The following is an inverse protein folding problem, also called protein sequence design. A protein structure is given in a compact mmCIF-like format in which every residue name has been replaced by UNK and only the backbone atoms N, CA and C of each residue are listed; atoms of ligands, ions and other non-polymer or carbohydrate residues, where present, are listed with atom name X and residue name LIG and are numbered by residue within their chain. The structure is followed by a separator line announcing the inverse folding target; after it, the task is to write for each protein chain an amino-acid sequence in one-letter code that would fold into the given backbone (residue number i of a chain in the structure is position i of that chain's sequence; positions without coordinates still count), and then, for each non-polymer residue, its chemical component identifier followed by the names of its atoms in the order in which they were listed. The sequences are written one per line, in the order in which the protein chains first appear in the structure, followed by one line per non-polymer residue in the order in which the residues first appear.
data_IF_608030792211
#
_entry.id   IF_608030792211
#
_cell.length_a   1.000
_cell.length_b   1.000
_cell.length_c   1.000
_cell.angle_alpha   90.00
_cell.angle_beta   90.00
_cell.angle_gamma   90.00
#
_symmetry.space_group_name_H-M   'P 1'
#
loop_
_entity.id
_entity.type
_entity.pdbx_description
1 polymer ?
#
# COMPACT_ATOMS: atom_id res chain seq x y z
N UNK A 1 -15.50 30.49 -4.84
CA UNK A 1 -13.77 29.63 -4.39
C UNK A 1 -13.08 30.62 -3.86
N UNK A 2 -13.28 29.82 -2.41
CA UNK A 2 -12.36 29.76 -1.36
C UNK A 2 -10.92 29.85 -1.50
N UNK A 3 -10.02 31.21 -1.38
CA UNK A 3 -8.45 31.05 -1.95
C UNK A 3 -7.86 30.42 -0.46
N UNK A 4 -7.70 28.84 -0.61
CA UNK A 4 -6.80 28.09 0.55
C UNK A 4 -5.55 28.66 0.74
N UNK A 5 -5.08 29.67 1.24
CA UNK A 5 -3.82 30.25 1.62
C UNK A 5 -3.21 29.83 2.13
N UNK A 6 -3.57 28.69 3.30
CA UNK A 6 -2.97 28.33 4.30
C UNK A 6 -2.89 26.69 4.64
N UNK A 7 -4.16 25.84 3.73
CA UNK A 7 -4.46 24.78 4.15
C UNK A 7 -5.27 24.65 2.76
N UNK A 8 -5.26 22.88 2.36
CA UNK A 8 -6.16 22.40 1.58
C UNK A 8 -7.43 22.38 1.75
N UNK A 9 -8.11 22.37 3.10
CA UNK A 9 -9.78 22.88 3.18
C UNK A 9 -10.12 24.30 3.48
N UNK A 10 -11.24 24.54 3.67
CA UNK A 10 -11.85 25.37 4.15
C UNK A 10 -11.67 26.11 5.43
N UNK A 11 -11.85 25.19 6.31
CA UNK A 11 -11.35 25.58 7.54
C UNK A 11 -10.55 24.99 8.30
N UNK A 12 -9.67 23.95 7.18
CA UNK A 12 -8.13 23.38 7.59
C UNK A 12 -8.12 22.63 8.72
N UNK A 13 -7.75 22.56 9.65
CA UNK A 13 -7.64 21.48 10.85
C UNK A 13 -8.99 22.00 12.15
N UNK A 14 -9.81 23.13 11.80
CA UNK A 14 -10.59 22.89 12.73
C UNK A 14 -12.32 22.65 12.34
N UNK A 15 -12.05 21.94 11.28
CA UNK A 15 -13.11 20.97 11.06
C UNK A 15 -12.79 19.58 11.07
N UNK A 16 -12.07 18.70 10.75
CA UNK A 16 -11.36 18.08 11.17
C UNK A 16 -9.60 17.69 11.80
N UNK A 17 -9.57 16.89 12.09
CA UNK A 17 -7.93 16.30 12.82
C UNK A 17 -7.02 15.54 11.41
N UNK A 18 -5.53 15.96 11.41
CA UNK A 18 -5.40 15.78 10.08
C UNK A 18 -4.92 14.22 10.16
N UNK A 19 -4.72 13.44 9.47
CA UNK A 19 -5.07 12.00 9.30
C UNK A 19 -3.49 11.38 10.34
N UNK A 20 -3.46 11.04 10.92
CA UNK A 20 -2.10 10.54 11.28
C UNK A 20 -1.48 9.06 10.71
N UNK A 21 -0.61 8.85 10.25
CA UNK A 21 -0.21 7.74 9.49
C UNK A 21 1.26 7.37 10.13
N UNK A 22 1.24 5.92 9.84
CA UNK A 22 2.70 5.17 10.51
C UNK A 22 3.07 4.07 9.44
N UNK A 23 3.97 4.19 8.47
CA UNK A 23 4.57 3.07 8.44
C UNK A 23 5.17 1.84 9.15
N UNK A 24 4.23 0.66 8.65
CA UNK A 24 4.53 -0.78 9.41
C UNK A 24 4.27 -1.96 7.91
N UNK A 25 5.16 -2.74 8.73
CA UNK A 25 5.89 -3.52 7.42
C UNK A 25 6.59 -5.00 8.74
N UNK A 26 5.97 -6.58 8.61
CA UNK A 26 7.18 -7.35 9.60
C UNK A 26 6.24 -8.63 9.25
N UNK A 27 6.68 -9.36 9.58
CA UNK A 27 6.24 -11.17 9.33
C UNK A 27 5.17 -11.16 8.08
N UNK A 28 4.31 -11.91 8.73
CA UNK A 28 3.07 -12.39 7.78
C UNK A 28 1.82 -11.47 7.70
N UNK A 29 0.71 -11.63 7.32
CA UNK A 29 -0.49 -10.40 7.17
C UNK A 29 -1.23 -10.91 8.32
N UNK A 30 -1.38 -11.81 9.23
CA UNK A 30 -1.62 -11.52 10.67
C UNK A 30 -1.00 -11.10 11.37
N UNK A 31 0.34 -11.06 11.36
CA UNK A 31 1.29 -10.06 12.31
C UNK A 31 0.75 -8.11 12.15
N UNK A 32 0.99 -8.22 10.48
CA UNK A 32 0.72 -7.28 10.20
C UNK A 32 -0.54 -6.33 10.77
N UNK A 33 -1.66 -7.15 10.68
CA UNK A 33 -2.92 -6.83 10.39
C UNK A 33 -3.31 -6.93 12.55
N UNK A 34 -2.39 -7.52 13.26
CA UNK A 34 -2.44 -7.22 14.57
C UNK A 34 -1.96 -6.02 15.28
N UNK A 35 -0.74 -5.99 14.26
CA UNK A 35 -0.75 -4.24 15.25
C UNK A 35 -0.95 -3.10 14.32
N UNK A 36 -1.69 -3.54 13.13
CA UNK A 36 -2.68 -2.49 12.21
C UNK A 36 -3.96 -1.99 13.42
N UNK A 37 -4.31 -2.97 13.61
CA UNK A 37 -5.44 -2.97 14.72
C UNK A 37 -5.20 -2.10 15.83
N UNK A 38 -3.64 -2.60 16.62
CA UNK A 38 -3.62 -1.98 18.00
C UNK A 38 -3.04 -0.34 16.78
N UNK A 39 -2.55 -0.15 16.33
CA UNK A 39 -2.20 1.26 16.11
C UNK A 39 -3.57 1.84 15.57
N UNK A 40 -4.62 1.72 15.02
CA UNK A 40 -6.02 1.86 14.49
C UNK A 40 -6.94 2.51 16.22
N UNK A 41 -6.77 1.45 17.27
CA UNK A 41 -7.44 1.35 18.62
C UNK A 41 -6.75 2.84 19.52
N UNK A 42 -5.44 3.12 18.69
CA UNK A 42 -4.45 3.73 19.67
C UNK A 42 -4.81 5.47 18.90
N UNK A 43 -5.84 5.61 18.39
CA UNK A 43 -5.75 6.48 17.36
C UNK A 43 -5.52 7.33 15.91
N UNK A 44 -4.70 5.95 15.54
CA UNK A 44 -3.81 6.28 14.31
C UNK A 44 -5.37 6.39 13.28
N UNK A 45 -5.37 7.18 12.02
CA UNK A 45 -6.17 7.06 11.09
C UNK A 45 -5.60 6.73 9.72
N UNK A 46 -4.40 6.43 9.58
CA UNK A 46 -3.70 5.86 7.89
C UNK A 46 -2.98 5.24 8.65
N UNK A 47 -2.68 4.44 7.85
CA UNK A 47 -1.44 3.20 7.83
C UNK A 47 -0.61 3.04 6.25
N UNK A 48 0.56 3.03 6.57
CA UNK A 48 1.38 2.94 5.36
C UNK A 48 1.68 1.55 5.30
N UNK A 49 1.17 0.33 4.50
CA UNK A 49 1.95 -1.14 4.29
C UNK A 49 3.58 -0.76 3.67
N UNK A 50 4.09 -1.44 3.93
CA UNK A 50 5.34 -2.00 3.40
C UNK A 50 5.56 -2.96 3.50
N UNK A 51 6.59 -3.71 2.31
CA UNK A 51 6.35 -5.07 1.88
C UNK A 51 7.88 -5.57 1.95
N UNK A 52 8.23 -6.75 2.23
CA UNK A 52 9.36 -7.34 2.59
C UNK A 52 10.60 -7.06 1.26
N UNK A 53 12.03 -7.37 1.54
CA UNK A 53 12.61 -7.28 0.22
C UNK A 53 12.33 -8.25 -0.78
N UNK A 54 11.57 -9.73 -0.11
CA UNK A 54 11.17 -10.88 -0.89
C UNK A 54 10.28 -10.09 -2.05
N UNK A 55 9.21 -9.75 -1.60
CA UNK A 55 8.10 -8.90 -2.09
C UNK A 55 8.28 -8.31 -3.14
N UNK A 56 9.08 -7.12 -2.82
CA UNK A 56 9.13 -5.67 -3.58
C UNK A 56 10.33 -6.56 -4.34
N UNK A 57 11.10 -7.32 -4.27
CA UNK A 57 12.43 -7.74 -5.54
C UNK A 57 11.44 -9.16 -6.77
N UNK A 58 10.08 -9.30 -6.38
CA UNK A 58 9.32 -10.30 -7.45
C UNK A 58 9.93 -11.41 -7.12
N UNK A 59 10.39 -11.94 -5.44
CA UNK A 59 10.55 -13.40 -5.48
C UNK A 59 9.49 -13.85 -4.56
N UNK A 60 8.79 -15.00 -4.34
CA UNK A 60 8.19 -15.55 -3.58
C UNK A 60 9.23 -15.85 -2.32
N UNK A 61 8.30 -16.33 -1.05
CA UNK A 61 8.99 -16.04 0.65
C UNK A 61 9.91 -17.81 0.58
N UNK A 62 9.65 -18.40 -0.68
CA UNK A 62 10.28 -20.04 -0.49
C UNK A 62 12.01 -19.80 -1.44
N UNK A 63 11.92 -18.71 -1.68
CA UNK A 63 13.23 -18.30 -2.97
C UNK A 63 14.19 -18.35 -2.18
N UNK A 64 15.47 -19.33 -2.29
CA UNK A 64 16.68 -19.31 -1.70
C UNK A 64 17.29 -18.07 -1.81
N UNK A 65 17.30 -17.36 -2.32
CA UNK A 65 17.77 -16.06 -2.97
C UNK A 65 17.65 -14.94 -2.03
N UNK A 66 16.22 -15.25 -1.16
CA UNK A 66 15.82 -14.24 0.12
C UNK A 66 15.37 -14.98 1.25
N UNK A 67 16.54 -15.81 1.67
CA UNK A 67 16.31 -16.49 3.12
C UNK A 67 17.05 -15.52 3.85
N UNK A 68 16.21 -15.29 5.07
CA UNK A 68 16.73 -14.52 6.36
C UNK A 68 15.86 -13.49 5.93
N UNK A 69 15.72 -12.68 5.20
CA UNK A 69 14.86 -11.62 4.90
C UNK A 69 13.30 -11.30 4.55
N UNK A 70 12.73 -12.65 4.45
CA UNK A 70 11.24 -12.58 4.71
C UNK A 70 11.22 -12.04 5.55
N UNK A 71 10.14 -11.42 5.58
CA UNK A 71 8.93 -10.67 6.67
C UNK A 71 10.14 -9.57 7.86
N UNK A 72 10.88 -9.32 7.04
CA UNK A 72 12.05 -8.55 8.43
C UNK A 72 12.36 -7.35 8.29
N UNK A 73 11.75 -6.72 6.95
CA UNK A 73 12.07 -5.22 6.86
C UNK A 73 10.47 -5.11 5.82
N UNK A 74 9.51 -5.18 5.81
CA UNK A 74 8.30 -5.13 5.65
C UNK A 74 7.40 -6.76 5.77
N UNK A 75 6.27 -6.84 5.16
CA UNK A 75 5.26 -7.51 5.26
C UNK A 75 5.76 -8.35 4.20
N UNK A 76 5.64 -9.91 4.05
CA UNK A 76 5.56 -10.91 3.11
C UNK A 76 4.42 -10.82 2.71
N UNK A 77 4.45 -11.04 1.65
CA UNK A 77 3.25 -11.32 0.31
C UNK A 77 3.22 -11.89 -0.83
N UNK A 78 2.78 -13.37 -0.63
CA UNK A 78 3.50 -13.97 -2.00
C UNK A 78 1.64 -14.68 -2.51
N UNK A 79 0.44 -14.73 -1.98
CA UNK A 79 -0.55 -14.65 -2.22
C UNK A 79 -1.81 -14.10 -1.97
N UNK A 80 -2.92 -13.74 -2.79
CA UNK A 80 -3.75 -13.16 -2.04
C UNK A 80 -4.53 -13.90 -0.55
N UNK A 81 -4.41 -14.61 0.28
CA UNK A 81 -4.49 -14.84 1.05
C UNK A 81 -3.95 -14.50 2.16
N UNK A 82 -2.24 -14.27 2.00
CA UNK A 82 -1.50 -12.60 2.63
C UNK A 82 -2.19 -11.50 3.19
N UNK A 83 -2.73 -10.94 1.68
CA UNK A 83 -3.44 -10.11 1.81
C UNK A 83 -4.87 -10.09 2.51
N UNK A 84 -5.66 -11.53 2.37
CA UNK A 84 -6.83 -11.70 2.99
C UNK A 84 -6.59 -11.45 4.34
N UNK A 85 -5.34 -11.34 4.97
CA UNK A 85 -5.18 -11.72 6.21
C UNK A 85 -4.39 -10.87 7.01
N UNK A 86 -3.96 -9.99 6.26
CA UNK A 86 -3.64 -8.68 6.05
C UNK A 86 -4.69 -7.35 6.61
N UNK A 87 -5.70 -7.86 5.75
CA UNK A 87 -6.65 -6.52 5.80
C UNK A 87 -8.16 -7.37 6.72
N UNK A 88 -7.38 -8.23 7.79
CA UNK A 88 -8.36 -8.34 8.62
C UNK A 88 -8.57 -6.86 9.25
N UNK A 89 -8.99 -6.08 9.30
CA UNK A 89 -8.72 -4.42 9.60
C UNK A 89 -10.32 -4.02 9.69
N UNK A 90 -10.27 -2.60 11.13
CA UNK A 90 -11.56 -2.32 11.12
C UNK A 90 -12.02 -1.22 10.34
N UNK A 91 -11.92 -1.16 8.96
CA UNK A 91 -12.34 -0.10 7.80
C UNK A 91 -13.02 0.76 7.98
N UNK A 92 -14.01 0.80 8.78
CA UNK A 92 -14.23 2.34 9.50
C UNK A 92 -13.84 2.94 10.34
N UNK A 93 -12.46 2.59 10.69
CA UNK A 93 -12.15 3.85 11.61
C UNK A 93 -10.24 4.32 10.25
N UNK A 94 -10.39 3.75 8.95
CA UNK A 94 -9.51 3.94 8.42
C UNK A 94 -10.01 4.99 7.21
N UNK A 95 -9.34 6.09 6.98
CA UNK A 95 -9.10 6.87 6.74
C UNK A 95 -8.33 7.03 5.30
N UNK A 96 -6.96 6.42 5.09
CA UNK A 96 -6.27 6.35 4.11
C UNK A 96 -5.30 4.93 4.96
N UNK A 97 -4.47 4.18 3.26
CA UNK A 97 -3.52 3.47 3.37
C UNK A 97 -3.06 3.40 2.06
N UNK A 98 -1.83 3.43 2.65
CA UNK A 98 -0.69 3.54 1.73
C UNK A 98 0.02 2.02 0.92
N UNK A 99 0.07 1.07 0.06
CA UNK A 99 0.73 0.29 -0.34
C UNK A 99 2.15 0.75 -0.98
N UNK A 100 3.28 0.29 -0.57
CA UNK A 100 4.22 0.57 -1.06
C UNK A 100 5.34 -0.74 -1.69
N UNK A 101 4.77 -1.45 -2.86
CA UNK A 101 5.53 -2.10 -3.51
C UNK A 101 6.49 -1.97 -4.46
N UNK A 102 6.10 -1.07 -5.31
CA UNK A 102 7.61 -0.47 -6.49
C UNK A 102 7.07 -1.13 -7.83
N UNK A 103 7.41 -2.16 -8.02
CA UNK A 103 7.53 -2.83 -9.45
C UNK A 103 6.93 -3.66 -9.57
N UNK A 104 6.87 -4.43 -8.16
CA UNK A 104 5.92 -5.65 -8.31
C UNK A 104 4.66 -4.80 -8.50
N UNK A 105 3.96 -3.83 -8.21
CA UNK A 105 2.66 -3.14 -7.54
C UNK A 105 1.89 -3.63 -8.63
N UNK A 106 1.69 -3.95 -10.23
CA UNK A 106 0.16 -4.37 -10.71
C UNK A 106 0.07 -5.40 -10.39
N UNK A 107 0.93 -6.20 -9.54
CA UNK A 107 0.25 -7.76 -9.23
C UNK A 107 -0.28 -7.37 -7.68
N UNK A 108 0.46 -6.50 -6.62
CA UNK A 108 -0.30 -6.18 -5.96
C UNK A 108 -1.46 -5.48 -5.74
N UNK A 109 -1.78 -4.63 -6.98
CA UNK A 109 -2.87 -3.77 -6.80
C UNK A 109 -3.88 -4.73 -7.30
N UNK A 110 -3.63 -5.94 -7.85
CA UNK A 110 -4.66 -6.78 -8.14
C UNK A 110 -5.41 -7.56 -7.34
N UNK A 111 -4.41 -7.99 -6.28
CA UNK A 111 -4.63 -8.64 -5.05
C UNK A 111 -5.61 -7.60 -4.25
N UNK A 112 -4.73 -6.48 -3.68
CA UNK A 112 -5.81 -5.32 -3.36
C UNK A 112 -7.08 -5.30 -3.22
N UNK A 113 -7.21 -5.38 -4.82
CA UNK A 113 -8.65 -4.94 -4.86
C UNK A 113 -9.55 -6.32 -5.04
N UNK A 114 -8.83 -7.67 -5.06
CA UNK A 114 -9.51 -8.78 -4.92
C UNK A 114 -9.68 -9.22 -3.63
N UNK A 115 -9.06 -8.62 -2.36
CA UNK A 115 -8.98 -8.96 -1.38
C UNK A 115 -10.08 -7.95 -0.21
N UNK A 116 -9.95 -6.72 -0.86
CA UNK A 116 -11.17 -5.55 -0.64
C UNK A 116 -12.34 -5.94 -1.11
N UNK A 117 -12.99 -6.72 -1.93
CA UNK A 117 -14.16 -7.31 -2.68
C UNK A 117 -14.34 -8.46 -2.10
N UNK A 118 -13.42 -9.36 -1.81
CA UNK A 118 -13.91 -10.55 -0.64
C UNK A 118 -14.89 -9.84 0.56
N UNK A 119 -14.12 -8.85 1.16
CA UNK A 119 -14.62 -8.44 2.61
C UNK A 119 -15.24 -7.76 1.82
N UNK A 120 -15.92 -7.25 1.09
CA UNK A 120 -17.39 -5.95 0.89
C UNK A 120 -17.09 -4.82 1.23
N UNK A 121 -15.52 -4.56 1.25
CA UNK A 121 -15.15 -2.89 1.56
C UNK A 121 -15.03 -2.52 0.40
N UNK A 122 -16.01 -0.94 0.19
CA UNK A 122 -16.12 -0.27 -0.57
C UNK A 122 -14.80 0.34 -0.82
N UNK A 123 -13.98 0.37 -2.12
CA UNK A 123 -12.73 0.79 -2.09
C UNK A 123 -13.71 2.91 -1.89
N UNK A 124 -14.40 3.19 -1.73
CA UNK A 124 -14.55 4.87 -1.93
C UNK A 124 -13.95 5.15 -0.26
N UNK A 125 -14.64 4.17 0.84
CA UNK A 125 -14.84 4.95 2.07
C UNK A 125 -13.41 4.81 2.41
N UNK A 126 -12.14 5.01 1.87
CA UNK A 126 -10.98 5.41 2.02
C UNK A 126 -10.62 5.50 1.17
N UNK A 127 -8.97 6.49 1.45
CA UNK A 127 -7.93 6.68 0.14
C UNK A 127 -7.13 5.76 0.08
N UNK A 128 -7.13 5.16 -1.13
CA UNK A 128 -5.79 4.41 -1.25
C UNK A 128 -4.71 5.10 -2.11
N UNK A 129 -3.20 4.79 -1.21
CA UNK A 129 -2.33 5.50 -2.15
C UNK A 129 -1.50 4.47 -2.88
N UNK A 130 -1.27 4.21 -4.02
CA UNK A 130 -0.51 3.33 -4.18
C UNK A 130 0.69 3.44 -5.12
N UNK A 131 2.07 3.40 -4.21
CA UNK A 131 3.40 3.57 -4.75
C UNK A 131 4.33 2.62 -5.35
N UNK A 132 3.84 3.68 -7.07
CA UNK A 132 4.75 2.57 -8.09
C UNK A 132 5.73 3.48 -8.25
N UNK A 133 6.93 3.70 -7.71
CA UNK A 133 8.72 4.57 -8.17
C UNK A 133 9.70 3.94 -8.66
N UNK A 134 8.69 3.71 -10.15
CA UNK A 134 9.67 2.53 -11.04
C UNK A 134 10.78 3.48 -11.25
N UNK A 135 11.22 4.81 -11.14
CA UNK A 135 12.43 5.46 -11.44
C UNK A 135 13.02 5.26 -10.13
N UNK A 136 12.71 5.03 -9.04
CA UNK A 136 13.72 4.99 -7.57
C UNK A 136 14.19 4.04 -7.57
N UNK A 137 13.43 2.96 -8.09
CA UNK A 137 14.06 1.47 -8.50
C UNK A 137 15.71 1.38 -9.10
N UNK A 138 15.56 1.93 -9.94
CA UNK A 138 16.97 2.04 -11.07
C UNK A 138 17.77 2.95 -10.48
N UNK A 139 17.30 3.93 -9.86
CA UNK A 139 18.48 5.46 -9.98
C UNK A 139 19.09 5.61 -8.12
N UNK A 140 17.95 4.58 -7.34
CA UNK A 140 18.55 4.83 -6.10
C UNK A 140 18.53 3.28 -5.33
N UNK A 141 17.87 2.27 -5.16
CA UNK A 141 17.57 0.50 -4.97
C UNK A 141 18.03 -0.06 -5.95
N UNK A 142 18.27 0.44 -7.03
CA UNK A 142 19.52 -0.52 -7.83
C UNK A 142 18.61 -2.24 -7.89
N UNK A 143 17.27 -2.11 -8.24
CA UNK A 143 16.54 -2.92 -8.87
C UNK A 143 16.56 -3.23 -10.51
N UNK A 144 16.52 -4.15 -10.76
CA UNK A 144 15.80 -4.01 -12.34
C UNK A 144 14.76 -5.47 -12.29
N UNK A 145 13.85 -5.24 -11.68
CA UNK A 145 13.09 -6.60 -11.94
C UNK A 145 12.11 -6.84 -13.64
N UNK A 146 11.69 -5.16 -13.90
CA UNK A 146 11.65 -4.69 -15.76
C UNK A 146 12.53 -3.86 -15.86
N UNK A 147 13.49 -4.27 -17.81
CA UNK A 147 13.94 -3.01 -18.30
C UNK A 147 13.06 -1.42 -18.19
N UNK A 148 13.83 -0.79 -18.17
CA UNK A 148 12.78 0.68 -17.90
C UNK A 148 11.80 1.08 -18.65
N UNK A 149 11.82 0.92 -19.75
CA UNK A 149 10.52 1.02 -21.06
C UNK A 149 9.55 0.12 -20.54
N UNK A 150 9.98 -1.02 -20.29
CA UNK A 150 8.68 -1.71 -19.48
C UNK A 150 8.20 -1.37 -18.62
N UNK A 151 9.01 -1.08 -17.48
CA UNK A 151 8.56 -0.77 -15.87
C UNK A 151 7.98 0.34 -16.13
N UNK A 152 8.13 1.72 -16.94
CA UNK A 152 7.15 2.92 -17.15
C UNK A 152 5.57 2.26 -17.98
N UNK A 153 5.86 1.85 -18.82
CA UNK A 153 4.54 1.39 -19.36
C UNK A 153 3.42 0.46 -18.33
N UNK A 154 4.41 -0.57 -17.44
CA UNK A 154 3.27 -1.30 -16.92
C UNK A 154 3.06 -0.41 -15.61
N UNK A 155 3.62 0.75 -15.39
CA UNK A 155 3.24 1.85 -13.98
C UNK A 155 2.34 3.13 -14.68
N UNK A 156 2.42 3.22 -16.04
CA UNK A 156 1.20 4.19 -16.49
C UNK A 156 0.06 3.19 -16.54
N UNK A 157 -0.05 1.90 -17.21
CA UNK A 157 -1.12 1.27 -17.38
C UNK A 157 -1.74 1.01 -15.65
N UNK A 158 -1.04 1.04 -14.88
CA UNK A 158 -1.65 0.90 -13.28
C UNK A 158 -2.22 2.59 -12.98
N UNK A 159 -2.05 3.42 -13.66
CA UNK A 159 -2.13 4.79 -13.08
C UNK A 159 -3.35 4.96 -13.73
N UNK A 160 -3.35 4.42 -15.08
CA UNK A 160 -4.73 4.68 -15.98
C UNK A 160 -5.70 3.85 -15.27
N UNK A 161 -5.55 2.60 -14.93
CA UNK A 161 -6.57 2.13 -14.66
C UNK A 161 -7.29 2.54 -13.10
N UNK A 162 -6.38 3.00 -12.20
CA UNK A 162 -6.75 3.82 -10.83
C UNK A 162 -7.78 4.84 -11.52
N UNK A 163 -7.07 5.70 -12.39
CA UNK A 163 -7.91 7.35 -12.29
C UNK A 163 -9.35 6.93 -13.34
N UNK A 164 -9.15 5.80 -14.15
CA UNK A 164 -10.47 5.01 -14.90
C UNK A 164 -11.35 4.58 -13.41
N UNK A 165 -11.20 3.54 -12.65
CA UNK A 165 -12.17 2.94 -11.61
C UNK A 165 -12.10 3.21 -10.41
N UNK A 166 -10.68 4.21 -9.95
CA UNK A 166 -11.03 4.59 -8.59
C UNK A 166 -10.49 5.93 -8.05
N UNK A 167 -11.40 6.87 -8.83
CA UNK A 167 -11.05 8.28 -8.68
C UNK A 167 -10.42 8.70 -7.44
N UNK A 168 -10.80 7.62 -5.79
CA UNK A 168 -10.33 8.72 -5.16
C UNK A 168 -8.89 7.87 -4.43
N UNK A 169 -8.60 6.88 -5.72
CA UNK A 169 -7.15 6.61 -4.98
C UNK A 169 -6.16 7.42 -5.81
#
# INVERSE_FOLDING_TARGET
EYPYTRSTRPNGHRSDFWTMTQVTGFGRGEEWSRRARYMLDQGLSGLILEYDLATTNGYDSDDPMVEGEVGRAGMALDSLEDLEAAFDLPFDKLKYLMSVCNAPQPVNLAMVIAALEKKGVDPQDFVLHIVNGILIEYTCVGRYIYPPEHGLRIATDCIEYIIRNHPNW
#
